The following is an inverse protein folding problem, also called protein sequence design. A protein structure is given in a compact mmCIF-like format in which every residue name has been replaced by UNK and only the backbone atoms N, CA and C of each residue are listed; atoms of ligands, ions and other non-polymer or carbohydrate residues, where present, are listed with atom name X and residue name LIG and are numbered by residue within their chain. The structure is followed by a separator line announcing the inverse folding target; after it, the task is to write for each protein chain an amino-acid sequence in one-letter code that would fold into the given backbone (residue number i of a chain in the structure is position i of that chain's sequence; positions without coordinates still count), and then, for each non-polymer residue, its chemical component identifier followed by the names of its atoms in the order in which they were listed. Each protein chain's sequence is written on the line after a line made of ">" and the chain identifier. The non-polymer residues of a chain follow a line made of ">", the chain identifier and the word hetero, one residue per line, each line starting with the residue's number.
data_IF_609474201512
#
_entry.id   IF_609474201512
#
_cell.length_a   1.000
_cell.length_b   1.000
_cell.length_c   1.000
_cell.angle_alpha   90.00
_cell.angle_beta   90.00
_cell.angle_gamma   90.00
#
_symmetry.space_group_name_H-M   'P 1'
#
loop_
_entity.id
_entity.type
_entity.pdbx_description
1 polymer ?
#
# COMPACT_ATOMS: atom_id res chain seq x y z
N UNK A 1 66.63 -39.68 -1.11
CA UNK A 1 66.11 -40.99 -1.68
C UNK A 1 65.32 -41.49 0.08
N UNK A 2 63.70 -41.63 0.06
CA UNK A 2 62.30 -41.66 -1.09
C UNK A 2 61.42 -41.01 -0.16
N UNK A 3 60.74 -40.07 -0.57
CA UNK A 3 58.97 -39.60 -1.29
C UNK A 3 58.16 -40.81 -0.17
N UNK A 4 57.92 -39.23 0.50
CA UNK A 4 56.30 -39.25 0.22
C UNK A 4 55.04 -40.39 0.16
N UNK A 5 54.37 -40.08 1.06
CA UNK A 5 53.22 -40.92 1.72
C UNK A 5 52.06 -40.00 1.67
N UNK A 6 51.26 -39.82 0.51
CA UNK A 6 50.16 -39.54 1.06
C UNK A 6 48.91 -40.47 0.80
N UNK A 7 47.71 -40.24 0.78
CA UNK A 7 46.46 -41.18 0.83
C UNK A 7 46.12 -41.67 2.17
N UNK A 8 44.57 -41.67 2.54
CA UNK A 8 43.45 -41.49 1.83
C UNK A 8 42.37 -41.34 3.30
N UNK A 9 41.71 -40.03 3.65
CA UNK A 9 40.54 -40.36 4.54
C UNK A 9 39.38 -40.61 3.62
N UNK A 10 38.70 -42.26 3.76
CA UNK A 10 37.49 -42.77 3.22
C UNK A 10 36.44 -41.84 3.71
N UNK A 11 35.76 -41.36 2.27
CA UNK A 11 33.88 -41.07 2.40
C UNK A 11 33.22 -41.61 3.47
N UNK A 12 32.34 -40.64 4.25
CA UNK A 12 31.34 -40.95 4.70
C UNK A 12 30.11 -39.54 4.16
N UNK A 13 29.30 -39.92 3.12
CA UNK A 13 28.42 -39.66 2.51
C UNK A 13 26.93 -39.25 3.46
N UNK A 14 27.02 -38.41 4.41
CA UNK A 14 25.70 -38.41 4.95
C UNK A 14 24.74 -37.04 4.08
N UNK A 15 24.10 -37.28 3.49
CA UNK A 15 22.85 -36.90 2.77
C UNK A 15 22.20 -36.20 3.52
N UNK A 16 22.48 -34.73 3.50
CA UNK A 16 21.52 -34.18 4.44
C UNK A 16 20.19 -33.43 3.67
N UNK A 17 19.31 -34.41 4.01
CA UNK A 17 17.77 -33.86 3.31
C UNK A 17 17.86 -32.62 3.12
N UNK A 18 17.46 -32.42 1.83
CA UNK A 18 16.96 -31.06 1.09
C UNK A 18 15.38 -30.90 1.64
N UNK A 19 15.76 -30.24 2.78
CA UNK A 19 15.03 -29.03 3.49
C UNK A 19 14.02 -28.51 2.37
N UNK A 20 13.41 -28.68 1.97
CA UNK A 20 12.07 -27.93 0.62
C UNK A 20 11.44 -26.66 1.33
N UNK A 21 12.24 -25.89 1.46
CA UNK A 21 11.39 -24.21 1.50
C UNK A 21 10.54 -24.31 0.52
N UNK A 22 9.13 -24.29 1.24
CA UNK A 22 8.01 -23.76 0.15
C UNK A 22 8.56 -22.63 -0.14
N UNK A 23 8.59 -22.07 -1.45
CA UNK A 23 9.14 -21.05 -1.78
C UNK A 23 7.88 -20.18 -2.08
N UNK A 24 7.40 -19.10 -1.14
CA UNK A 24 6.29 -18.58 -0.73
C UNK A 24 5.72 -17.67 -2.08
N UNK A 25 7.52 -17.24 -2.83
CA UNK A 25 7.42 -16.12 -3.84
C UNK A 25 7.87 -17.05 -5.23
N UNK A 26 6.95 -16.85 -6.51
CA UNK A 26 7.24 -18.01 -7.56
C UNK A 26 8.24 -17.52 -8.41
N UNK A 27 9.29 -17.02 -7.74
CA UNK A 27 10.58 -16.85 -8.21
C UNK A 27 11.20 -17.79 -9.03
N UNK A 28 11.22 -17.45 -10.62
CA UNK A 28 12.12 -18.88 -11.45
C UNK A 28 14.29 -18.47 -11.58
N UNK A 29 14.04 -17.30 -10.50
CA UNK A 29 15.90 -16.67 -10.57
C UNK A 29 16.33 -16.08 -9.29
N UNK A 30 16.22 -16.86 -8.23
CA UNK A 30 16.43 -16.51 -6.58
C UNK A 30 16.74 -15.29 -6.41
N UNK A 31 16.42 -14.53 -6.94
CA UNK A 31 16.36 -12.82 -6.86
C UNK A 31 15.92 -12.51 -4.91
N UNK A 32 15.93 -13.30 -4.15
CA UNK A 32 14.47 -13.41 -3.11
C UNK A 32 15.16 -14.15 -2.06
N UNK A 33 15.52 -13.86 -0.92
CA UNK A 33 16.75 -14.35 0.44
C UNK A 33 15.50 -14.18 1.55
N UNK A 34 14.90 -15.28 1.78
CA UNK A 34 14.43 -15.24 3.45
C UNK A 34 15.27 -14.90 4.17
N UNK A 35 14.69 -14.02 5.24
CA UNK A 35 15.40 -13.41 6.59
C UNK A 35 14.90 -14.78 7.51
N UNK A 36 15.77 -14.64 8.24
CA UNK A 36 15.56 -15.15 9.85
C UNK A 36 15.52 -14.25 10.55
N UNK A 37 14.93 -14.48 11.71
CA UNK A 37 14.16 -13.45 13.10
C UNK A 37 15.58 -12.66 13.77
N UNK A 38 16.24 -13.37 13.70
CA UNK A 38 17.71 -12.60 14.17
C UNK A 38 18.50 -12.18 13.42
N UNK A 39 18.09 -12.01 12.04
CA UNK A 39 19.19 -11.54 11.00
C UNK A 39 18.83 -9.71 11.36
N UNK A 40 20.26 -8.85 11.62
CA UNK A 40 19.81 -7.57 11.74
C UNK A 40 19.43 -7.30 10.95
N UNK A 41 19.39 -7.41 9.48
CA UNK A 41 18.23 -6.48 8.86
C UNK A 41 17.01 -6.76 8.81
N UNK A 42 16.61 -8.26 9.52
CA UNK A 42 15.55 -8.53 9.62
C UNK A 42 14.70 -8.11 11.27
N UNK A 43 15.81 -7.78 11.84
CA UNK A 43 14.92 -6.49 13.14
C UNK A 43 15.15 -5.22 12.56
N UNK A 44 15.49 -4.81 11.79
CA UNK A 44 15.24 -3.01 11.53
C UNK A 44 14.51 -3.05 10.62
N UNK A 45 14.30 -3.75 9.57
CA UNK A 45 13.06 -3.25 8.81
C UNK A 45 11.67 -3.49 9.50
N UNK A 46 11.71 -4.56 10.20
CA UNK A 46 10.72 -4.52 11.77
C UNK A 46 10.76 -3.79 12.44
N UNK A 47 11.46 -3.45 13.19
CA UNK A 47 11.27 -2.48 14.10
C UNK A 47 11.44 -1.17 12.94
N UNK A 48 11.51 -0.65 12.00
CA UNK A 48 11.09 0.64 11.02
C UNK A 48 9.86 0.59 11.05
N UNK A 49 9.09 -0.67 10.25
CA UNK A 49 8.15 -0.68 10.38
C UNK A 49 7.18 -0.61 11.61
N UNK A 50 7.18 -1.27 12.91
CA UNK A 50 6.28 -1.46 14.31
C UNK A 50 6.41 0.20 14.65
N UNK A 51 7.58 0.92 14.37
CA UNK A 51 7.57 2.03 15.21
C UNK A 51 6.82 3.20 14.94
N UNK A 52 6.43 2.89 13.27
CA UNK A 52 5.66 4.03 12.77
C UNK A 52 3.97 3.68 12.99
N UNK A 53 3.75 2.21 12.97
CA UNK A 53 2.30 2.02 13.37
C UNK A 53 2.11 2.07 15.22
N UNK A 54 2.78 2.55 16.00
CA UNK A 54 2.17 2.89 16.92
C UNK A 54 1.37 1.82 17.54
N UNK A 55 0.30 1.94 18.11
CA UNK A 55 -0.88 1.29 18.81
C UNK A 55 -1.13 -0.01 18.03
N UNK A 56 -1.29 0.34 16.73
CA UNK A 56 -1.36 -0.34 15.38
C UNK A 56 -0.60 -1.95 15.52
N UNK A 57 0.35 -1.17 16.06
CA UNK A 57 1.76 -2.91 16.40
C UNK A 57 0.99 -4.05 16.29
N UNK A 58 0.42 -3.84 17.44
CA UNK A 58 0.01 -5.08 18.39
C UNK A 58 -1.35 -6.23 17.76
N UNK A 59 -1.58 -5.42 16.46
CA UNK A 59 -2.65 -5.95 15.77
C UNK A 59 -2.06 -6.92 14.17
N UNK A 60 -0.75 -6.28 14.22
CA UNK A 60 -0.09 -7.14 12.59
C UNK A 60 1.21 -7.50 13.05
N UNK A 61 1.10 -8.80 12.42
CA UNK A 61 2.68 -9.75 12.97
C UNK A 61 2.92 -10.16 11.47
N UNK A 62 4.12 -9.50 11.47
CA UNK A 62 5.40 -10.25 10.47
C UNK A 62 5.42 -11.35 10.28
N UNK A 63 5.11 -12.13 9.50
CA UNK A 63 5.23 -13.51 9.40
C UNK A 63 6.48 -13.61 8.28
N UNK A 64 6.87 -13.13 7.90
CA UNK A 64 8.16 -13.76 6.64
C UNK A 64 8.72 -12.11 6.59
N UNK A 65 10.02 -11.87 6.52
CA UNK A 65 10.60 -10.97 5.82
C UNK A 65 11.85 -11.44 4.53
N UNK A 66 11.84 -10.51 3.42
CA UNK A 66 12.77 -11.39 2.08
C UNK A 66 13.39 -10.15 2.26
N UNK A 67 15.06 -10.31 1.67
CA UNK A 67 15.69 -9.44 0.85
C UNK A 67 15.57 -9.84 -0.50
N UNK A 68 15.55 -8.56 -1.48
CA UNK A 68 16.03 -8.78 -2.60
C UNK A 68 17.28 -8.80 -2.71
N UNK A 69 17.95 -9.64 -3.72
CA UNK A 69 19.69 -10.54 -3.43
C UNK A 69 20.12 -9.44 -4.95
N UNK A 70 19.14 -8.92 -5.14
CA UNK A 70 19.68 -8.42 -6.89
C UNK A 70 20.80 -9.51 -7.95
N UNK A 71 20.32 -10.63 -7.93
CA UNK A 71 21.65 -11.47 -8.45
C UNK A 71 21.29 -11.74 -10.14
N UNK A 72 20.39 -11.57 -10.24
CA UNK A 72 19.90 -11.98 -11.89
C UNK A 72 20.89 -10.63 -12.61
N UNK A 73 20.68 -10.98 -14.28
CA UNK A 73 21.03 -9.85 -14.84
C UNK A 73 20.30 -8.52 -14.80
N UNK A 74 19.09 -8.73 -15.03
CA UNK A 74 17.97 -7.81 -14.89
C UNK A 74 17.83 -7.04 -13.36
N UNK A 75 17.85 -7.44 -12.41
CA UNK A 75 18.13 -7.36 -11.48
C UNK A 75 19.18 -5.94 -11.35
N UNK A 76 20.56 -6.57 -11.54
CA UNK A 76 21.69 -5.59 -11.38
C UNK A 76 21.59 -4.77 -12.32
N UNK A 77 21.04 -4.70 -13.43
CA UNK A 77 21.08 -3.36 -14.42
C UNK A 77 19.72 -2.36 -13.74
N UNK A 78 18.88 -3.07 -13.44
CA UNK A 78 17.86 -1.66 -12.63
C UNK A 78 18.67 -1.30 -11.26
N UNK A 79 19.63 -1.84 -10.83
CA UNK A 79 19.91 -1.14 -9.50
C UNK A 79 21.18 -0.64 -9.95
N UNK A 80 21.92 -0.52 -10.96
CA UNK A 80 22.61 0.23 -11.52
C UNK A 80 22.03 1.18 -12.45
N UNK A 81 21.08 1.76 -12.64
CA UNK A 81 20.06 2.42 -13.52
C UNK A 81 19.36 3.33 -12.14
N UNK A 82 19.49 2.89 -11.43
CA UNK A 82 18.63 3.43 -10.09
C UNK A 82 19.59 4.17 -9.45
N UNK A 83 20.99 3.50 -9.33
CA UNK A 83 22.62 4.25 -8.91
C UNK A 83 22.94 5.73 -9.40
N UNK A 84 22.69 5.23 -10.78
CA UNK A 84 23.11 6.44 -11.58
C UNK A 84 22.02 7.50 -11.80
N UNK A 85 20.90 7.41 -11.85
CA UNK A 85 19.91 8.15 -11.67
C UNK A 85 19.99 8.98 -10.09
N UNK A 86 20.35 8.41 -9.19
CA UNK A 86 20.29 9.38 -7.86
C UNK A 86 21.51 10.07 -8.15
N UNK A 87 22.71 9.57 -8.94
CA UNK A 87 23.86 10.85 -9.37
C UNK A 87 23.26 11.50 -9.92
N UNK A 88 22.61 11.49 -11.09
CA UNK A 88 22.06 12.39 -11.92
C UNK A 88 21.00 13.44 -11.47
N UNK A 89 20.35 12.91 -10.65
CA UNK A 89 19.19 13.96 -10.28
C UNK A 89 20.30 14.66 -8.56
N UNK A 90 21.02 14.08 -7.88
CA UNK A 90 21.85 14.83 -6.92
C UNK A 90 22.37 16.39 -7.60
N UNK A 91 23.21 15.89 -8.62
CA UNK A 91 23.80 16.86 -9.82
C UNK A 91 22.89 17.78 -10.20
N UNK A 92 21.57 17.29 -10.93
CA UNK A 92 20.70 18.47 -11.61
C UNK A 92 20.10 18.97 -10.40
N UNK A 93 19.91 18.70 -8.98
CA UNK A 93 19.01 19.19 -7.82
C UNK A 93 20.23 19.82 -6.78
N UNK A 94 21.13 20.83 -7.02
CA UNK A 94 21.94 21.41 -5.72
C UNK A 94 22.80 20.38 -4.65
N UNK A 95 23.16 19.35 -5.41
CA UNK A 95 23.78 18.21 -4.77
C UNK A 95 22.75 17.49 -3.73
N UNK A 96 21.79 17.18 -4.15
CA UNK A 96 20.73 16.35 -2.87
C UNK A 96 19.20 15.51 -4.04
N UNK A 97 19.62 14.61 -4.01
CA UNK A 97 18.83 13.23 -4.89
C UNK A 97 17.72 13.11 -4.05
N UNK A 98 17.04 13.62 -2.79
CA UNK A 98 16.56 13.04 -2.02
C UNK A 98 15.51 11.80 -1.88
N UNK A 99 16.59 10.96 -1.69
CA UNK A 99 16.25 9.45 -2.00
C UNK A 99 15.66 9.02 -0.09
N UNK A 100 14.71 8.52 -0.38
CA UNK A 100 13.85 8.34 0.91
C UNK A 100 13.33 6.49 0.97
N UNK A 101 12.94 6.19 1.69
CA UNK A 101 12.56 4.58 2.17
C UNK A 101 10.87 5.08 2.15
N UNK A 102 10.02 4.27 1.80
CA UNK A 102 8.59 4.23 0.90
C UNK A 102 7.80 2.82 1.18
N UNK A 103 6.69 2.73 1.87
CA UNK A 103 6.28 1.45 1.46
C UNK A 103 5.24 1.40 -0.13
N UNK A 104 5.48 0.14 -0.39
CA UNK A 104 4.34 -0.13 -1.57
C UNK A 104 3.62 -1.12 -0.97
N UNK A 105 2.18 -1.25 -1.07
CA UNK A 105 1.30 -2.53 -0.51
C UNK A 105 0.50 -3.12 -1.77
N UNK A 106 1.05 -4.09 -2.01
CA UNK A 106 0.49 -5.00 -3.29
C UNK A 106 0.38 -6.83 -3.04
N UNK A 107 -0.90 -7.20 -4.06
CA UNK A 107 -0.97 -8.66 -3.75
C UNK A 107 0.41 -9.47 -3.76
N UNK A 108 0.49 -10.73 -3.90
CA UNK A 108 1.15 -11.59 -4.23
C UNK A 108 2.08 -11.69 -5.67
N UNK A 109 1.10 -11.87 -6.09
CA UNK A 109 1.17 -11.59 -7.86
C UNK A 109 1.60 -10.42 -8.24
N UNK A 110 1.24 -9.46 -7.33
CA UNK A 110 2.00 -8.00 -7.82
C UNK A 110 3.69 -7.80 -7.05
N UNK A 111 3.78 -8.58 -6.26
CA UNK A 111 5.07 -8.95 -5.75
C UNK A 111 6.56 -9.65 -6.64
N UNK A 112 5.67 -10.73 -7.51
CA UNK A 112 6.03 -11.23 -8.09
C UNK A 112 6.61 -11.12 -9.77
N UNK A 113 5.47 -10.08 -9.78
CA UNK A 113 5.98 -8.99 -11.15
C UNK A 113 6.93 -7.86 -10.91
N UNK A 114 6.92 -7.26 -9.55
CA UNK A 114 8.22 -6.57 -9.03
C UNK A 114 8.98 -6.56 -9.28
N UNK A 115 9.64 -8.09 -9.06
CA UNK A 115 10.46 -8.55 -8.61
C UNK A 115 11.39 -9.13 -10.38
N UNK A 116 10.25 -9.22 -11.33
CA UNK A 116 10.72 -10.29 -12.11
C UNK A 116 10.68 -8.90 -13.97
N UNK A 117 9.82 -7.82 -13.25
CA UNK A 117 9.54 -6.76 -14.66
C UNK A 117 9.99 -5.29 -13.95
N UNK A 118 9.66 -5.63 -12.61
CA UNK A 118 9.90 -3.84 -11.97
C UNK A 118 8.70 -3.29 -12.25
N UNK A 119 8.43 -2.61 -11.53
CA UNK A 119 6.88 -1.61 -11.16
C UNK A 119 6.82 -0.91 -13.20
N UNK A 120 5.56 -1.09 -12.92
CA UNK A 120 5.01 -1.03 -14.00
C UNK A 120 3.51 -0.46 -13.59
N UNK A 121 2.99 0.83 -14.85
CA UNK A 121 1.26 1.09 -14.87
C UNK A 121 1.10 0.69 -16.31
N UNK A 122 1.11 -0.17 -17.14
CA UNK A 122 0.61 -0.77 -18.14
C UNK A 122 -0.86 -1.64 -18.16
N UNK A 123 -0.52 -2.21 -16.63
CA UNK A 123 -1.89 -2.95 -16.23
C UNK A 123 -2.30 -2.26 -14.91
N UNK A 124 -2.39 -1.23 -14.56
CA UNK A 124 -2.88 -0.23 -13.40
C UNK A 124 -4.04 0.68 -14.47
N UNK A 125 -4.74 0.01 -15.79
CA UNK A 125 -6.09 0.65 -16.13
C UNK A 125 -6.42 2.09 -16.77
N UNK A 126 -5.24 2.90 -16.84
CA UNK A 126 -5.67 3.97 -17.57
C UNK A 126 -5.39 5.16 -15.88
N UNK A 127 -5.34 4.59 -14.83
CA UNK A 127 -6.12 4.98 -13.43
C UNK A 127 -5.32 6.50 -13.06
N UNK A 128 -5.07 7.19 -13.19
CA UNK A 128 -4.97 8.60 -12.48
C UNK A 128 -5.15 8.39 -11.07
N UNK A 129 -4.30 8.13 -9.88
CA UNK A 129 -4.53 8.03 -8.95
C UNK A 129 -5.13 9.30 -8.42
N UNK A 130 -5.49 9.59 -7.13
CA UNK A 130 -6.04 10.77 -6.47
C UNK A 130 -5.09 11.82 -6.82
N UNK A 131 -3.88 12.19 -7.07
CA UNK A 131 -3.05 12.77 -7.51
C UNK A 131 -1.92 12.78 -9.24
N UNK A 132 -2.91 12.15 -10.01
CA UNK A 132 -2.15 12.00 -11.18
C UNK A 132 -1.99 10.64 -11.56
N UNK A 133 -1.68 10.09 -12.80
CA UNK A 133 -1.03 8.87 -13.02
C UNK A 133 0.26 9.00 -12.83
N UNK A 134 0.77 7.79 -11.79
CA UNK A 134 2.13 7.45 -11.60
C UNK A 134 1.64 6.26 -10.35
N UNK A 135 2.84 5.81 -9.93
CA UNK A 135 3.00 4.71 -8.75
C UNK A 135 2.83 5.53 -7.54
N UNK A 136 2.38 5.26 -6.63
CA UNK A 136 2.26 5.52 -5.04
C UNK A 136 2.60 4.64 -4.20
N UNK A 137 3.89 5.25 -3.93
CA UNK A 137 4.41 5.00 -2.25
C UNK A 137 4.09 5.24 -1.00
N UNK A 138 3.84 5.00 -0.15
CA UNK A 138 3.90 5.91 1.24
C UNK A 138 5.07 5.85 1.90
N UNK A 139 4.55 7.26 2.37
CA UNK A 139 6.21 7.77 3.13
C UNK A 139 6.56 6.63 4.13
N UNK A 140 7.31 6.33 4.39
CA UNK A 140 8.52 5.58 5.60
C UNK A 140 7.69 6.05 7.19
N UNK A 141 7.19 7.40 7.19
CA UNK A 141 6.24 7.72 8.24
C UNK A 141 4.55 7.06 8.33
N UNK A 142 3.95 6.72 7.04
CA UNK A 142 3.16 5.86 7.17
C UNK A 142 2.63 5.38 6.88
N UNK A 143 3.75 3.73 7.16
CA UNK A 143 2.93 2.45 6.69
C UNK A 143 1.64 1.95 6.98
N UNK A 144 0.55 2.26 7.80
CA UNK A 144 -0.60 1.75 7.58
C UNK A 144 -1.58 2.40 6.65
N UNK A 145 -0.90 3.32 6.12
CA UNK A 145 -2.28 3.50 4.89
C UNK A 145 -1.36 3.13 3.84
N UNK A 146 -0.29 2.14 3.38
CA UNK A 146 -0.05 1.47 2.63
C UNK A 146 -0.62 -0.14 3.13
N UNK A 147 -0.71 -0.47 4.21
CA UNK A 147 -1.64 -1.40 4.66
C UNK A 147 -3.28 -1.17 4.08
N UNK A 148 -3.60 -0.35 4.82
CA UNK A 148 -4.74 -0.13 4.46
C UNK A 148 -5.37 -0.03 2.84
N UNK A 149 -4.27 0.28 2.19
CA UNK A 149 -4.90 0.23 1.00
C UNK A 149 -4.48 -1.14 -0.11
N UNK A 150 -3.95 -2.55 0.93
CA UNK A 150 -3.69 -3.47 0.67
C UNK A 150 -4.36 -4.46 0.94
N UNK A 151 -4.92 -5.83 -0.44
CA UNK A 151 -5.39 -7.00 -0.07
C UNK A 151 -4.87 -7.86 0.21
N UNK A 152 -5.57 -8.87 1.18
CA UNK A 152 -4.66 -10.09 1.55
C UNK A 152 -5.24 -11.08 0.85
N UNK A 153 -3.98 -12.20 0.70
CA UNK A 153 -4.14 -13.16 -0.35
C UNK A 153 -4.81 -13.94 -0.01
N UNK A 154 -4.65 -15.41 -0.73
CA UNK A 154 -5.97 -16.53 -0.07
C UNK A 154 -5.37 -16.74 1.14
N UNK A 155 -4.34 -16.63 2.06
CA UNK A 155 -3.92 -17.10 2.68
C UNK A 155 -3.87 -15.73 4.09
N UNK A 156 -4.77 -15.11 3.90
CA UNK A 156 -5.02 -13.59 4.86
C UNK A 156 -4.01 -12.74 5.03
N UNK A 157 -2.58 -13.00 4.28
CA UNK A 157 -1.16 -12.00 4.42
C UNK A 157 -1.41 -10.79 3.62
N UNK A 158 -0.79 -10.16 3.76
CA UNK A 158 -1.01 -8.56 3.43
C UNK A 158 0.69 -8.42 3.02
N UNK A 159 0.77 -8.08 1.76
CA UNK A 159 2.16 -7.94 1.49
C UNK A 159 2.64 -6.78 1.23
N UNK A 160 3.58 -6.06 1.45
CA UNK A 160 4.41 -5.12 1.62
C UNK A 160 5.96 -5.04 0.86
N UNK A 161 6.27 -4.16 0.12
CA UNK A 161 7.49 -4.03 -0.47
C UNK A 161 8.18 -2.72 0.02
N UNK A 162 9.08 -2.73 0.79
CA UNK A 162 9.81 -1.47 1.05
C UNK A 162 10.92 -1.29 0.07
N UNK A 163 10.65 0.57 -0.94
CA UNK A 163 11.63 0.64 -1.49
C UNK A 163 12.52 1.72 -1.31
N UNK A 164 14.11 2.00 -1.85
CA UNK A 164 14.22 3.52 -1.73
C UNK A 164 13.83 3.85 -3.35
N UNK A 165 13.58 5.18 -2.91
CA UNK A 165 12.58 6.44 -3.51
C UNK A 165 13.47 7.67 -3.92
N UNK A 166 14.01 7.91 -5.11
CA UNK A 166 14.50 9.30 -5.60
C UNK A 166 13.58 10.20 -6.02
N UNK A 167 13.86 11.36 -4.91
CA UNK A 167 12.14 11.99 -5.04
C UNK A 167 13.03 13.25 -5.55
N UNK A 168 13.72 13.67 -5.63
CA UNK A 168 14.50 15.07 -6.16
C UNK A 168 14.25 16.31 -5.91
N UNK A 169 13.72 17.03 -5.89
CA UNK A 169 12.61 18.59 -5.86
C UNK A 169 11.38 17.88 -6.13
N UNK A 170 10.49 17.95 -4.89
CA UNK A 170 9.10 17.20 -5.16
C UNK A 170 7.86 18.61 -5.04
N UNK A 171 7.20 18.33 -6.42
CA UNK A 171 6.01 19.50 -6.42
C UNK A 171 4.70 18.69 -5.62
N UNK A 172 3.30 19.63 -4.85
CA UNK A 172 2.44 19.59 -4.15
C UNK A 172 1.53 19.22 -6.22
N UNK A 173 1.10 18.17 -5.63
CA UNK A 173 -0.07 17.57 -6.72
C UNK A 173 -1.40 17.93 -5.62
N UNK A 174 -2.14 18.54 -6.97
CA UNK A 174 -3.33 18.91 -6.41
C UNK A 174 -4.79 17.34 -6.94
N UNK A 175 -5.18 17.33 -5.77
CA UNK A 175 -6.50 16.39 -5.75
C UNK A 175 -7.40 16.43 -6.93
N UNK A 176 -7.22 15.62 -7.27
CA UNK A 176 -8.27 15.66 -8.73
C UNK A 176 -7.08 15.85 -9.74
N UNK A 177 -6.18 15.99 -9.59
CA UNK A 177 -5.38 16.42 -10.86
C UNK A 177 -5.08 14.97 -12.02
N UNK A 178 -4.90 15.20 -13.36
CA UNK A 178 -4.25 14.15 -14.08
C UNK A 178 -3.43 14.64 -14.78
N UNK A 179 -2.48 15.18 -14.16
CA UNK A 179 -0.73 14.70 -14.40
C UNK A 179 -0.49 13.56 -14.58
N UNK A 180 0.56 13.07 -15.92
CA UNK A 180 1.45 12.55 -15.68
C UNK A 180 2.98 12.14 -15.80
N UNK A 181 3.17 13.42 -16.02
CA UNK A 181 4.24 14.15 -15.13
C UNK A 181 4.46 14.98 -14.61
N UNK A 182 6.26 15.41 -14.28
CA UNK A 182 6.22 16.79 -13.27
C UNK A 182 5.49 18.25 -14.60
N UNK A 183 5.15 18.97 -13.13
CA UNK A 183 4.39 20.43 -14.04
C UNK A 183 5.22 21.13 -15.05
N UNK A 184 6.55 20.90 -14.46
CA UNK A 184 7.69 21.75 -15.20
C UNK A 184 8.79 20.80 -14.97
N UNK A 185 9.95 21.07 -15.34
CA UNK A 185 11.48 20.89 -15.35
C UNK A 185 11.79 21.03 -14.41
N UNK A 186 11.50 22.25 -13.30
CA UNK A 186 11.87 22.52 -11.67
C UNK A 186 11.84 21.03 -10.57
N UNK A 187 10.74 20.18 -10.96
CA UNK A 187 10.46 18.88 -10.68
C UNK A 187 11.02 17.81 -10.80
N UNK A 188 10.61 16.76 -9.92
CA UNK A 188 11.06 15.09 -10.13
C UNK A 188 10.17 14.19 -9.94
N UNK A 189 9.52 14.87 -8.70
CA UNK A 189 8.25 13.61 -8.07
C UNK A 189 7.09 14.38 -7.71
N UNK A 190 5.66 13.65 -7.75
CA UNK A 190 5.06 14.64 -7.09
C UNK A 190 4.78 14.27 -5.28
N UNK A 191 4.06 15.02 -4.76
CA UNK A 191 3.54 14.73 -3.35
C UNK A 191 2.10 15.38 -3.30
N UNK A 192 1.52 14.58 -2.03
CA UNK A 192 0.42 15.07 -1.69
C UNK A 192 -0.05 16.17 -0.82
N UNK A 193 1.39 16.58 -0.51
CA UNK A 193 1.73 17.59 0.52
C UNK A 193 2.73 17.90 0.52
N UNK A 194 3.40 18.96 0.85
CA UNK A 194 4.96 19.25 0.97
C UNK A 194 5.58 19.26 2.08
N UNK A 195 4.56 19.81 3.25
CA UNK A 195 5.16 19.40 4.34
C UNK A 195 4.49 18.21 5.34
N UNK A 196 5.48 17.31 5.40
CA UNK A 196 4.95 15.60 5.74
C UNK A 196 4.27 15.22 5.29
N UNK A 197 5.04 15.05 3.93
CA UNK A 197 4.16 14.02 2.28
C UNK A 197 3.95 13.32 3.63
N UNK A 198 2.52 12.33 2.44
CA UNK A 198 2.51 11.05 3.18
C UNK A 198 2.23 10.07 1.56
N UNK A 199 1.92 10.07 1.06
CA UNK A 199 2.19 9.91 -0.61
C UNK A 199 3.59 10.22 -1.53
N UNK A 200 4.31 9.66 -2.32
CA UNK A 200 5.08 10.01 -3.02
C UNK A 200 4.61 9.65 -4.46
N UNK A 201 4.60 10.64 -5.61
CA UNK A 201 3.62 9.98 -6.92
C UNK A 201 5.19 10.05 -7.64
N UNK A 202 5.50 8.68 -8.02
CA UNK A 202 6.38 8.48 -9.37
C UNK A 202 5.95 8.29 -10.12
N UNK A 203 6.42 9.50 -11.74
CA UNK A 203 5.74 8.96 -12.74
C UNK A 203 6.64 8.29 -13.68
N UNK A 204 5.10 7.67 -14.65
CA UNK A 204 5.57 6.85 -15.91
C UNK A 204 6.88 6.73 -16.29
N UNK A 205 7.52 8.08 -16.55
CA UNK A 205 8.79 8.00 -17.14
C UNK A 205 10.05 7.54 -16.30
N UNK A 206 9.60 7.94 -14.71
CA UNK A 206 11.03 7.34 -13.99
C UNK A 206 10.50 6.07 -13.03
N UNK A 207 9.33 5.12 -13.10
CA UNK A 207 9.27 4.01 -12.80
C UNK A 207 10.72 3.01 -12.11
N UNK A 208 11.10 2.81 -13.33
CA UNK A 208 12.62 1.49 -13.05
C UNK A 208 13.87 2.47 -12.84
N UNK A 209 13.91 3.50 -12.92
CA UNK A 209 14.86 4.02 -12.40
C UNK A 209 15.20 5.02 -11.03
N UNK A 210 13.88 5.40 -10.52
CA UNK A 210 13.44 6.09 -9.77
C UNK A 210 13.00 5.31 -8.21
N UNK A 211 12.75 3.89 -8.71
CA UNK A 211 12.26 2.88 -7.34
C UNK A 211 12.82 1.93 -7.54
N UNK A 212 14.15 1.47 -6.37
CA UNK A 212 14.63 0.44 -6.10
C UNK A 212 13.71 -0.19 -4.88
N UNK A 213 13.22 -1.57 -5.44
CA UNK A 213 12.80 -1.94 -3.80
C UNK A 213 13.85 -3.02 -3.10
N UNK A 214 13.38 -3.31 -1.99
CA UNK A 214 14.34 -3.81 -0.79
C UNK A 214 14.14 -5.17 -0.08
N UNK A 215 13.17 -4.79 0.52
CA UNK A 215 12.56 -5.97 1.21
C UNK A 215 11.32 -6.17 1.08
N UNK A 216 10.44 -7.82 1.19
CA UNK A 216 9.45 -7.93 1.12
C UNK A 216 9.15 -7.97 2.31
N UNK A 217 7.68 -7.98 3.23
CA UNK A 217 7.08 -8.00 4.33
C UNK A 217 5.91 -9.03 3.94
N UNK A 218 5.41 -10.02 4.73
CA UNK A 218 4.11 -10.61 5.04
C UNK A 218 3.59 -10.62 6.20
N UNK A 219 2.40 -9.85 5.97
CA UNK A 219 2.05 -9.54 7.26
C UNK A 219 0.47 -10.32 7.59
N UNK A 220 0.24 -10.56 8.34
CA UNK A 220 -1.15 -11.14 9.44
C UNK A 220 -1.76 -10.34 10.16
N UNK A 221 -3.34 -9.73 9.91
CA UNK A 221 -3.72 -9.37 10.77
C UNK A 221 -4.24 -10.33 11.92
N UNK A 222 -3.41 -10.03 13.25
CA UNK A 222 -4.12 -10.49 14.37
C UNK A 222 -5.18 -9.81 15.13
N UNK A 223 -6.40 -10.45 14.84
CA UNK A 223 -7.66 -9.55 15.88
C UNK A 223 -8.14 -10.57 16.49
N UNK A 224 -7.08 -10.88 17.19
CA UNK A 224 -7.74 -12.32 18.13
C UNK A 224 -6.91 -12.28 19.66
N UNK A 225 -5.87 -10.94 19.46
CA UNK A 225 -5.25 -10.51 20.39
C UNK A 225 -6.10 -10.19 22.01
N UNK A 226 -6.39 -10.66 23.13
CA UNK A 226 -7.35 -10.09 23.89
C UNK A 226 -7.48 -8.53 24.39
N UNK A 227 -6.12 -7.92 23.84
CA UNK A 227 -6.37 -6.32 24.49
C UNK A 227 -6.46 -5.46 23.46
N UNK A 228 -6.96 -6.08 22.59
CA UNK A 228 -7.97 -5.40 21.69
C UNK A 228 -9.11 -5.68 21.15
N UNK A 229 -10.07 -5.96 22.46
CA UNK A 229 -11.33 -5.55 21.99
C UNK A 229 -11.29 -4.28 21.82
N UNK A 230 -11.48 -3.89 20.76
CA UNK A 230 -12.13 -2.72 19.83
C UNK A 230 -13.33 -3.99 20.84
N UNK A 231 -14.14 -2.41 21.25
CA UNK A 231 -15.85 -2.74 22.11
C UNK A 231 -16.22 -3.34 20.85
N UNK A 232 -16.53 -4.46 20.76
CA UNK A 232 -16.83 -5.72 19.71
C UNK A 232 -17.62 -4.81 19.04
N UNK A 233 -17.17 -4.33 17.38
CA UNK A 233 -17.38 -3.03 16.44
C UNK A 233 -19.11 -2.79 17.11
N UNK A 234 -19.26 -1.76 17.64
CA UNK A 234 -19.96 -1.19 17.65
C UNK A 234 -21.69 -1.75 17.34
N UNK A 235 -22.31 -2.63 17.48
CA UNK A 235 -23.05 -3.51 15.91
C UNK A 235 -23.43 -1.91 15.77
N UNK A 236 -23.39 -1.90 14.67
CA UNK A 236 -23.54 -0.33 13.91
C UNK A 236 -24.87 -0.07 14.26
N UNK A 237 -25.10 1.02 15.88
CA UNK A 237 -26.36 1.58 16.05
C UNK A 237 -27.35 2.20 14.84
N UNK A 238 -26.27 2.60 13.88
CA UNK A 238 -26.72 2.78 12.77
C UNK A 238 -27.04 2.05 11.54
N UNK A 239 -28.42 2.35 11.00
CA UNK A 239 -28.98 1.66 10.34
C UNK A 239 -27.87 1.45 8.79
N UNK A 240 -27.52 0.56 8.28
CA UNK A 240 -27.03 -0.44 6.99
C UNK A 240 -27.37 1.15 5.65
N UNK A 241 -26.23 2.16 5.42
CA UNK A 241 -26.44 2.95 4.55
C UNK A 241 -25.53 2.31 2.83
N UNK A 242 -25.89 1.64 1.99
CA UNK A 242 -25.65 1.64 0.70
C UNK A 242 -24.31 2.39 -0.06
N UNK A 243 -22.86 1.98 -0.53
CA UNK A 243 -22.05 2.75 -0.76
C UNK A 243 -22.34 3.74 -2.10
N UNK A 244 -23.40 3.31 -2.92
CA UNK A 244 -24.15 4.50 -3.37
C UNK A 244 -24.84 5.46 -2.82
N UNK A 245 -25.74 5.04 -1.67
CA UNK A 245 -26.28 5.92 -0.83
C UNK A 245 -24.92 6.91 -0.17
N UNK A 246 -24.05 6.31 0.11
CA UNK A 246 -23.10 7.36 0.71
C UNK A 246 -22.58 8.09 -0.10
N UNK A 247 -22.06 7.70 -1.09
CA UNK A 247 -21.23 8.53 -2.06
C UNK A 247 -22.13 9.44 -2.51
N UNK A 248 -23.64 9.51 -2.82
CA UNK A 248 -24.93 10.32 -3.88
C UNK A 248 -25.12 11.42 -2.39
N UNK A 249 -24.89 11.36 -1.34
CA UNK A 249 -24.73 12.42 -0.04
C UNK A 249 -23.61 12.79 -0.06
N UNK A 250 -22.42 12.02 0.30
CA UNK A 250 -21.10 12.89 0.52
C UNK A 250 -20.78 14.06 -0.62
N UNK A 251 -21.21 13.42 -1.53
CA UNK A 251 -21.13 14.20 -3.19
C UNK A 251 -21.73 15.85 -2.91
N UNK A 252 -22.84 15.63 -2.40
CA UNK A 252 -23.65 17.30 -2.03
C UNK A 252 -22.58 17.96 -1.63
N UNK A 253 -21.61 17.61 -0.89
CA UNK A 253 -20.71 18.30 0.67
C UNK A 253 -19.12 18.89 -0.23
N UNK A 254 -18.97 18.27 -1.24
CA UNK A 254 -17.91 18.41 -2.04
C UNK A 254 -17.36 19.33 -3.18
N UNK A 255 -16.41 19.88 -3.11
CA UNK A 255 -16.00 20.76 -4.54
C UNK A 255 -16.08 19.46 -5.96
N UNK A 256 -16.60 20.22 -6.75
CA UNK A 256 -16.72 19.33 -8.51
C UNK A 256 -15.53 18.35 -8.41
N UNK A 257 -14.21 18.85 -8.60
CA UNK A 257 -13.01 18.03 -8.30
C UNK A 257 -12.77 16.61 -7.66
N UNK A 258 -13.65 16.66 -6.30
CA UNK A 258 -13.59 15.50 -5.49
C UNK A 258 -14.70 14.95 -5.67
N UNK A 259 -15.59 15.24 -6.10
CA UNK A 259 -17.26 14.49 -6.64
C UNK A 259 -16.65 13.48 -8.39
N UNK A 260 -16.03 14.58 -9.06
CA UNK A 260 -15.65 13.66 -9.93
C UNK A 260 -14.64 12.40 -9.66
N UNK A 261 -13.53 12.82 -8.67
CA UNK A 261 -12.28 11.89 -8.03
C UNK A 261 -13.13 10.35 -7.84
N UNK A 262 -13.94 10.79 -6.74
CA UNK A 262 -15.08 9.51 -6.40
C UNK A 262 -16.09 8.84 -7.50
N UNK A 263 -16.51 9.47 -7.92
CA UNK A 263 -16.88 9.03 -9.56
C UNK A 263 -16.21 8.00 -9.78
N UNK A 264 -15.03 8.57 -10.47
CA UNK A 264 -13.92 7.75 -10.79
C UNK A 264 -13.69 6.75 -10.37
N UNK A 265 -13.13 6.76 -8.94
CA UNK A 265 -12.90 5.38 -8.19
C UNK A 265 -14.04 4.44 -8.13
N UNK A 266 -15.52 4.89 -8.01
CA UNK A 266 -16.74 4.12 -7.70
C UNK A 266 -16.50 2.98 -9.26
N UNK A 267 -16.73 4.02 -10.85
CA UNK A 267 -17.05 3.38 -11.81
C UNK A 267 -15.39 2.13 -11.71
N UNK A 268 -14.31 2.35 -11.21
CA UNK A 268 -13.35 1.69 -11.23
C UNK A 268 -13.47 0.21 -10.34
N UNK A 269 -14.54 0.51 -9.25
CA UNK A 269 -14.96 -0.20 -8.29
C UNK A 269 -15.79 -1.59 -8.97
N UNK A 270 -16.56 -0.52 -9.81
CA UNK A 270 -17.81 -1.26 -10.80
C UNK A 270 -16.56 -2.40 -12.00
N UNK A 271 -15.68 -1.75 -12.38
CA UNK A 271 -14.93 -2.46 -13.58
C UNK A 271 -13.74 -3.58 -13.07
N UNK A 272 -14.15 -4.02 -11.88
CA UNK A 272 -12.93 -5.05 -11.07
C UNK A 272 -11.73 -4.29 -11.18
N UNK A 273 -11.19 -2.88 -11.21
CA UNK A 273 -9.87 -2.38 -11.28
C UNK A 273 -9.64 -2.11 -10.23
N UNK A 274 -10.37 -1.66 -9.31
CA UNK A 274 -9.92 -1.84 -7.42
C UNK A 274 -10.69 -2.45 -6.78
N UNK A 275 -10.41 -2.77 -5.51
CA UNK A 275 -11.06 -3.39 -4.47
C UNK A 275 -11.75 -2.79 -3.93
N UNK A 276 -12.66 -3.37 -2.90
CA UNK A 276 -13.72 -2.50 -2.23
C UNK A 276 -12.66 -1.99 -0.75
N UNK A 277 -11.94 -2.64 -0.67
CA UNK A 277 -10.75 -2.05 0.23
C UNK A 277 -10.28 -0.60 -0.29
N UNK A 278 -9.92 -0.54 -1.21
CA UNK A 278 -9.36 0.31 -2.07
C UNK A 278 -10.05 1.70 -2.18
N UNK A 279 -11.64 1.45 -2.92
CA UNK A 279 -12.44 2.30 -2.76
C UNK A 279 -12.62 3.07 -1.44
N UNK A 280 -12.72 2.15 -0.96
CA UNK A 280 -13.06 3.02 0.60
C UNK A 280 -11.74 3.66 1.24
N UNK A 281 -10.62 3.19 0.70
CA UNK A 281 -9.54 4.26 1.53
C UNK A 281 -9.85 5.08 0.62
N UNK A 282 -9.64 5.53 -0.79
CA UNK A 282 -9.77 6.64 -1.50
C UNK A 282 -11.12 7.51 -0.91
N UNK A 283 -12.26 7.05 -0.72
CA UNK A 283 -13.30 7.62 -0.53
C UNK A 283 -12.87 8.41 0.53
N UNK A 284 -12.31 7.66 1.83
CA UNK A 284 -12.04 8.22 3.34
C UNK A 284 -11.05 9.59 3.01
N UNK A 285 -9.93 9.28 2.28
CA UNK A 285 -8.87 10.56 1.77
C UNK A 285 -9.65 11.71 1.33
N UNK A 286 -11.33 11.35 0.64
CA UNK A 286 -11.50 12.33 -0.25
C UNK A 286 -12.16 13.26 0.57
N UNK A 287 -12.79 12.40 1.37
CA UNK A 287 -14.19 13.22 2.07
C UNK A 287 -13.44 13.48 3.15
N UNK A 288 -12.95 12.69 3.81
CA UNK A 288 -12.06 12.95 5.52
C UNK A 288 -12.94 12.01 6.45
N UNK A 289 -12.65 11.49 6.89
CA UNK A 289 -13.21 11.15 7.91
C UNK A 289 -14.11 12.08 9.17
N UNK A 290 -13.93 13.11 9.23
CA UNK A 290 -14.77 13.93 9.86
C UNK A 290 -16.34 14.17 8.86
N UNK A 291 -16.39 14.44 7.99
CA UNK A 291 -17.00 14.58 6.82
C UNK A 291 -18.25 13.34 6.71
N UNK A 292 -17.35 12.21 6.25
CA UNK A 292 -18.01 10.85 6.66
C UNK A 292 -18.51 10.44 7.50
N UNK A 293 -18.26 10.80 8.78
CA UNK A 293 -19.26 10.80 10.72
C UNK A 293 -20.24 11.68 10.36
N UNK A 294 -19.94 12.74 9.93
CA UNK A 294 -21.01 13.71 10.34
C UNK A 294 -22.48 13.57 9.52
N UNK A 295 -22.14 12.69 7.89
CA UNK A 295 -23.01 12.31 6.95
C UNK A 295 -23.46 11.32 7.60
N UNK A 296 -22.76 10.34 8.08
CA UNK A 296 -23.37 8.81 8.73
C UNK A 296 -24.22 9.51 10.40
N UNK A 297 -23.95 10.53 10.84
CA UNK A 297 -24.69 11.16 12.26
C UNK A 297 -26.00 11.38 11.76
N UNK A 298 -25.96 12.23 10.32
CA UNK A 298 -27.11 13.08 10.06
C UNK A 298 -28.39 11.60 9.19
N UNK A 299 -27.69 11.27 8.50
CA UNK A 299 -28.17 9.91 7.90
C UNK A 299 -28.77 9.32 8.82
N UNK A 300 -28.34 8.63 10.14
CA UNK A 300 -29.26 7.79 11.35
C UNK A 300 -30.46 8.86 12.43
N UNK A 301 -30.27 10.37 12.24
CA UNK A 301 -31.13 11.37 12.53
C UNK A 301 -32.69 10.95 11.86
N UNK A 302 -32.19 11.29 10.16
CA UNK A 302 -33.07 11.09 9.56
C UNK A 302 -33.98 10.26 9.28
N UNK A 303 -33.17 8.69 9.50
CA UNK A 303 -33.68 7.51 9.86
C UNK A 303 -34.96 7.39 10.90
N UNK A 304 -34.29 7.67 12.33
CA UNK A 304 -35.03 7.98 13.41
C UNK A 304 -36.29 8.94 13.14
N UNK A 305 -36.31 10.04 12.53
CA UNK A 305 -36.82 10.74 12.16
C UNK A 305 -38.60 9.89 11.64
N UNK A 306 -38.45 9.45 10.50
CA UNK A 306 -38.90 8.60 9.50
C UNK A 306 -39.29 7.76 10.30
N UNK A 307 -38.95 7.16 10.96
CA UNK A 307 -39.67 6.25 12.12
C UNK A 307 -40.47 6.38 12.84
N UNK A 308 -39.98 7.47 14.03
CA UNK A 308 -40.88 8.10 14.85
C UNK A 308 -42.73 8.67 13.69
N UNK A 309 -42.50 9.41 12.49
CA UNK A 309 -43.30 9.79 11.46
C UNK A 309 -44.20 8.68 11.33
N UNK A 310 -43.81 7.37 11.04
CA UNK A 310 -44.38 6.63 10.96
C UNK A 310 -45.39 5.43 11.88
N UNK A 311 -44.94 5.72 13.30
CA UNK A 311 -45.64 5.75 14.66
C UNK A 311 -46.74 6.43 14.95
N UNK A 312 -46.38 7.98 14.62
CA UNK A 312 -47.53 9.13 14.90
C UNK A 312 -48.65 8.94 13.96
N UNK A 313 -48.36 8.41 13.19
CA UNK A 313 -49.28 8.10 12.36
C UNK A 313 -50.38 7.39 12.01
N UNK A 314 -50.72 6.57 13.10
CA UNK A 314 -51.22 5.08 13.73
C UNK A 314 -52.42 5.89 14.97
N UNK A 315 -53.06 6.87 15.10
CA UNK A 315 -53.73 7.62 15.94
C UNK A 315 -54.53 8.84 15.26
N UNK A 316 -54.91 8.76 13.80
CA UNK A 316 -56.46 9.08 13.76
C UNK A 316 -57.49 8.25 12.71
N UNK A 317 -58.59 7.81 13.16
CA UNK A 317 -59.47 7.55 12.12
C UNK A 317 -60.29 6.07 12.89
N UNK A 318 -60.72 6.56 13.77
CA UNK A 318 -62.47 6.02 14.54
C UNK A 318 -63.13 6.79 14.20
N UNK A 319 -63.88 6.39 13.00
CA UNK A 319 -65.50 6.89 12.74
C UNK A 319 -66.56 7.49 13.16
N UNK A 320 -66.88 8.12 12.41
CA UNK A 320 -68.15 9.08 12.14
C UNK A 320 -69.15 8.09 11.15
N UNK A 321 -70.17 7.78 11.90
CA UNK A 321 -70.91 7.36 11.29
C UNK A 321 -71.96 8.51 10.54
#
# INVERSE_FOLDING_TARGET
>A
MDAEETSAASSCISDSDSDSYERDFGCSGGDVLRLCDDDRENVLVKHRLYSMLGCAAKIYHVVSVYKLTKSSLTAKARLRDFEMNSVAVRNKRSGNANVRFAWYGTTKEGVDEIIDRGFDLSRTSENTGVYGSGVYLFSDTHPIDSIASTTADSEGLLHLVLCQVILGNMEEVVLGSKQRQPSSEEFDSGVDKLNGPKNYIIWPAHLETHISPIFILSLRLDLQSRRFRMEAPRKPSSPWISLVKLISITSRHLPPTKVCSIKKFYNDYTESKITRRQLIYYLRRIVGDKLLIAVLKCFNANMRNTENKRSSGKLDTQEIY
#
